data_IF_158807418109
#
_entry.id   IF_158807418109
#
_cell.length_a   1.000
_cell.length_b   1.000
_cell.length_c   1.000
_cell.angle_alpha   90.00
_cell.angle_beta   90.00
_cell.angle_gamma   90.00
#
_symmetry.space_group_name_H-M   'P 1'
#
loop_
_entity.id
_entity.type
_entity.pdbx_description
1 polymer ?
#
# COMPACT_ATOMS: atom_id res chain seq x y z
N UNK A 1 -22.11 6.98 -0.29
CA UNK A 1 -22.81 8.32 -0.74
C UNK A 1 -23.10 8.49 0.56
N UNK A 2 -24.36 7.89 1.20
CA UNK A 2 -24.57 7.92 2.71
C UNK A 2 -23.68 8.38 3.59
N UNK A 3 -22.42 7.64 3.84
CA UNK A 3 -21.34 7.24 4.89
C UNK A 3 -21.07 8.16 5.01
N UNK A 4 -20.85 9.28 4.16
CA UNK A 4 -19.63 10.47 3.81
C UNK A 4 -20.42 11.74 4.89
N UNK A 5 -21.47 12.00 4.98
CA UNK A 5 -22.69 12.45 5.67
C UNK A 5 -22.74 12.16 7.12
N UNK A 6 -22.67 11.16 7.09
CA UNK A 6 -22.97 10.48 8.42
C UNK A 6 -21.30 10.30 9.31
N UNK A 7 -20.12 10.50 8.49
CA UNK A 7 -18.95 10.53 9.25
C UNK A 7 -18.44 12.00 10.32
N UNK A 8 -19.07 13.52 9.18
CA UNK A 8 -18.64 13.82 10.46
C UNK A 8 -19.71 14.30 11.99
N UNK A 9 -20.29 13.42 11.65
CA UNK A 9 -21.17 13.02 13.45
C UNK A 9 -20.93 12.17 14.17
N UNK A 10 -19.67 11.35 13.93
CA UNK A 10 -19.34 10.42 14.33
C UNK A 10 -17.98 10.36 14.78
N UNK A 11 -17.72 10.39 16.40
CA UNK A 11 -16.67 10.64 17.04
C UNK A 11 -16.00 8.96 17.29
N UNK A 12 -15.88 8.28 17.05
CA UNK A 12 -15.28 7.01 16.88
C UNK A 12 -15.93 6.19 15.76
N UNK A 13 -15.12 5.45 14.58
CA UNK A 13 -14.80 4.71 14.19
C UNK A 13 -13.94 3.40 14.13
N UNK A 14 -14.89 2.38 13.81
CA UNK A 14 -14.07 1.18 13.85
C UNK A 14 -13.30 0.57 12.52
N UNK A 15 -12.28 0.54 11.83
CA UNK A 15 -11.49 -0.06 10.66
C UNK A 15 -11.30 -1.12 11.16
N UNK A 16 -12.11 -2.19 10.15
CA UNK A 16 -11.50 -3.77 10.14
C UNK A 16 -11.57 -4.17 8.14
N UNK A 17 -10.28 -4.73 8.30
CA UNK A 17 -9.97 -5.56 7.21
C UNK A 17 -9.42 -6.89 7.31
N UNK A 18 -9.53 -8.08 6.49
CA UNK A 18 -9.14 -9.22 6.53
C UNK A 18 -8.53 -9.89 5.16
N UNK A 19 -7.61 -10.84 5.19
CA UNK A 19 -6.91 -11.26 3.94
C UNK A 19 -7.08 -12.94 3.78
N UNK A 20 -7.34 -13.42 2.75
CA UNK A 20 -6.42 -14.93 2.95
C UNK A 20 -5.69 -15.49 1.82
N UNK A 21 -5.08 -16.11 1.92
CA UNK A 21 -3.90 -16.81 0.83
C UNK A 21 -5.01 -17.14 -0.18
N UNK A 22 -4.65 -17.09 -1.68
CA UNK A 22 -5.67 -17.30 -2.54
C UNK A 22 -7.24 -18.04 -2.53
N UNK A 23 -7.41 -16.51 -2.37
CA UNK A 23 -8.78 -16.29 -2.13
C UNK A 23 -9.60 -15.29 -3.72
N UNK A 24 -8.68 -14.31 -3.54
CA UNK A 24 -9.09 -13.24 -4.75
C UNK A 24 -8.01 -13.56 -5.99
N UNK A 25 -7.01 -13.46 -5.56
CA UNK A 25 -5.48 -13.89 -6.94
C UNK A 25 -5.48 -14.97 -7.36
N UNK A 26 -6.24 -16.36 -7.06
CA UNK A 26 -6.27 -17.82 -7.61
C UNK A 26 -7.12 -17.46 -8.53
N UNK A 27 -7.78 -16.41 -9.22
CA UNK A 27 -8.46 -16.87 -10.36
C UNK A 27 -7.34 -16.08 -11.61
N UNK A 28 -6.47 -15.85 -11.41
CA UNK A 28 -5.34 -15.01 -11.63
C UNK A 28 -4.30 -16.22 -12.35
N UNK A 29 -4.15 -16.87 -11.42
CA UNK A 29 -2.93 -17.98 -11.40
C UNK A 29 -3.41 -19.34 -11.93
N UNK A 30 -3.19 -19.60 -13.50
CA UNK A 30 -2.71 -21.19 -13.86
C UNK A 30 -1.65 -22.09 -13.71
N UNK A 31 -2.06 -23.42 -13.17
CA UNK A 31 -3.64 -24.08 -13.37
C UNK A 31 -4.55 -23.68 -12.35
N UNK A 32 -5.53 -23.38 -12.10
CA UNK A 32 -6.28 -22.70 -11.23
C UNK A 32 -6.24 -23.26 -9.51
N UNK A 33 -6.06 -24.40 -10.21
CA UNK A 33 -6.19 -25.88 -8.95
C UNK A 33 -5.35 -26.14 -8.28
N UNK A 34 -3.82 -25.27 -8.60
CA UNK A 34 -3.18 -24.94 -7.99
C UNK A 34 -2.36 -23.78 -7.46
N UNK A 35 -2.80 -22.77 -7.96
CA UNK A 35 -2.76 -21.35 -7.35
C UNK A 35 -1.23 -21.20 -7.79
N UNK A 36 -0.63 -21.58 -8.76
CA UNK A 36 0.95 -21.48 -8.94
C UNK A 36 1.36 -19.96 -9.22
N UNK A 37 2.55 -19.85 -8.23
CA UNK A 37 3.37 -18.35 -8.38
C UNK A 37 4.47 -18.97 -9.31
N UNK A 38 4.76 -18.40 -10.56
CA UNK A 38 5.46 -19.23 -11.74
C UNK A 38 6.30 -17.47 -11.38
N UNK A 39 5.92 -15.95 -11.35
CA UNK A 39 7.12 -15.05 -11.41
C UNK A 39 7.44 -14.71 -10.21
N UNK A 40 8.82 -14.12 -10.14
CA UNK A 40 9.60 -14.20 -9.04
C UNK A 40 9.52 -12.50 -8.92
N UNK A 41 8.35 -11.57 -9.65
CA UNK A 41 8.00 -10.35 -8.89
C UNK A 41 6.64 -10.74 -8.13
N UNK A 42 6.06 -12.00 -8.19
CA UNK A 42 4.36 -12.08 -7.92
C UNK A 42 4.87 -12.06 -6.24
N UNK A 43 3.50 -11.33 -6.06
CA UNK A 43 3.67 -11.72 -4.13
C UNK A 43 2.62 -12.35 -3.90
N UNK A 44 2.65 -13.10 -2.77
CA UNK A 44 1.14 -13.68 -2.12
C UNK A 44 0.65 -13.46 -0.90
N UNK A 45 -0.84 -13.11 -1.02
CA UNK A 45 -1.79 -12.54 -0.12
C UNK A 45 -1.27 -13.19 1.24
N UNK A 46 -1.05 -12.16 2.49
CA UNK A 46 -1.22 -12.46 3.43
C UNK A 46 -2.74 -12.65 4.12
N UNK A 47 -2.83 -14.04 5.02
CA UNK A 47 -3.74 -14.38 5.84
C UNK A 47 -3.80 -13.37 6.98
N UNK A 48 -4.59 -13.21 7.41
CA UNK A 48 -5.05 -11.69 8.85
C UNK A 48 -6.10 -11.07 8.56
N UNK A 49 -6.04 -10.26 9.71
CA UNK A 49 -6.99 -9.30 10.07
C UNK A 49 -6.84 -8.54 10.94
N UNK A 50 -6.97 -7.09 10.95
CA UNK A 50 -6.85 -5.84 11.48
C UNK A 50 -7.78 -4.89 11.79
N UNK A 51 -8.33 -4.99 13.25
CA UNK A 51 -9.24 -3.47 13.45
C UNK A 51 -8.04 -2.75 14.03
N UNK A 52 -9.03 -1.33 13.75
CA UNK A 52 -8.44 -0.25 14.76
C UNK A 52 -9.45 0.76 14.71
N UNK A 53 -9.21 1.81 15.71
CA UNK A 53 -10.26 2.59 15.96
C UNK A 53 -9.63 4.14 15.71
N UNK A 54 -10.19 4.85 14.94
CA UNK A 54 -9.84 6.28 14.67
C UNK A 54 -11.06 6.87 15.60
N UNK A 55 -11.07 7.47 16.49
CA UNK A 55 -11.49 8.74 17.38
C UNK A 55 -11.28 9.95 17.23
N UNK A 56 -12.15 11.03 17.33
CA UNK A 56 -11.72 12.52 17.93
C UNK A 56 -10.88 12.81 19.61
N UNK A 57 -11.02 11.99 20.07
CA UNK A 57 -10.31 11.91 21.64
C UNK A 57 -8.70 12.21 20.82
N UNK A 58 -7.69 12.31 22.33
CA UNK A 58 -6.54 12.54 22.02
C UNK A 58 -5.73 11.25 22.21
N UNK A 59 -4.79 10.81 21.28
CA UNK A 59 -4.18 9.28 21.75
C UNK A 59 -2.40 9.92 21.42
N UNK A 60 -2.11 9.02 21.59
CA UNK A 60 -0.84 8.91 21.12
C UNK A 60 -0.28 8.58 19.77
N UNK A 61 -1.24 8.15 18.66
CA UNK A 61 -0.88 8.69 17.23
C UNK A 61 -2.81 9.35 16.85
N UNK A 62 -1.59 10.40 16.03
CA UNK A 62 -2.76 11.37 15.45
C UNK A 62 -2.70 11.20 13.88
N UNK A 63 -3.75 11.48 13.09
CA UNK A 63 -3.44 11.81 12.18
C UNK A 63 -4.31 13.10 11.36
N UNK A 64 -2.72 13.65 11.09
CA UNK A 64 -2.38 15.27 10.70
C UNK A 64 -2.64 15.28 9.33
N UNK A 65 -2.39 14.69 8.37
CA UNK A 65 -3.05 14.78 6.66
C UNK A 65 -3.74 14.01 6.28
N UNK A 66 -3.90 14.02 5.32
CA UNK A 66 -4.54 12.98 3.86
C UNK A 66 -4.25 13.60 2.68
N UNK A 67 -4.17 13.25 1.72
CA UNK A 67 -4.53 13.23 0.43
C UNK A 67 -5.27 12.18 -0.20
N UNK A 68 -6.01 12.35 -1.29
CA UNK A 68 -6.79 11.56 -2.09
C UNK A 68 -6.00 11.49 -3.42
N UNK A 69 -5.50 10.45 -3.72
CA UNK A 69 -4.62 10.18 -5.12
C UNK A 69 -5.55 10.22 -5.83
N UNK A 70 -5.04 9.94 -7.47
CA UNK A 70 -5.88 10.40 -8.44
C UNK A 70 -5.57 8.32 -9.34
N UNK A 71 -6.84 8.21 -10.15
CA UNK A 71 -6.70 6.82 -10.74
C UNK A 71 -5.56 7.19 -11.70
N UNK A 72 -4.54 6.36 -11.87
CA UNK A 72 -3.57 6.09 -12.73
C UNK A 72 -3.63 4.88 -13.74
N UNK A 73 -3.44 4.82 -15.01
CA UNK A 73 -3.10 3.78 -15.98
C UNK A 73 -2.21 3.87 -17.04
N UNK A 74 -1.25 2.87 -16.59
CA UNK A 74 0.32 2.90 -17.30
C UNK A 74 -0.13 1.64 -18.85
N UNK A 75 -1.21 1.22 -19.03
CA UNK A 75 -1.34 0.69 -19.90
C UNK A 75 -0.90 -0.78 -19.46
N UNK A 76 -0.88 -0.97 -18.42
CA UNK A 76 -0.29 -2.65 -17.23
C UNK A 76 -1.06 -3.48 -17.68
N UNK A 77 -1.27 -5.01 -18.18
CA UNK A 77 -1.28 -6.13 -18.70
C UNK A 77 -1.47 -6.83 -17.78
N UNK A 78 -0.05 -7.02 -16.99
CA UNK A 78 0.27 -8.19 -16.67
C UNK A 78 -0.07 -8.53 -15.13
N UNK A 79 -1.18 -9.23 -15.03
CA UNK A 79 -1.70 -9.46 -13.59
C UNK A 79 -0.97 -10.13 -12.24
N UNK A 80 0.23 -10.42 -12.73
CA UNK A 80 1.10 -11.24 -11.67
C UNK A 80 2.14 -10.01 -11.38
N UNK A 81 2.16 -8.98 -12.16
CA UNK A 81 3.09 -7.71 -11.68
C UNK A 81 2.56 -6.29 -10.91
N UNK A 82 2.00 -6.91 -10.11
CA UNK A 82 0.96 -5.87 -9.05
C UNK A 82 2.15 -5.10 -8.77
N UNK A 83 3.50 -4.85 -8.46
CA UNK A 83 4.29 -3.94 -8.21
C UNK A 83 4.55 -2.99 -9.31
N UNK A 84 4.69 -3.19 -10.95
CA UNK A 84 4.61 -2.89 -11.62
C UNK A 84 3.21 -1.60 -11.72
N UNK A 85 2.05 -2.46 -11.59
CA UNK A 85 0.48 -1.74 -11.87
C UNK A 85 0.85 -0.28 -10.71
N UNK A 86 0.84 -0.66 -9.13
CA UNK A 86 0.86 0.71 -8.34
C UNK A 86 1.83 1.40 -7.78
N UNK A 87 3.42 1.01 -8.54
CA UNK A 87 4.10 1.77 -8.18
C UNK A 87 4.10 3.36 -8.68
N UNK A 88 3.70 3.64 -9.75
CA UNK A 88 3.52 4.68 -10.69
C UNK A 88 2.33 5.41 -9.72
N UNK A 89 1.70 4.65 -9.10
CA UNK A 89 0.08 5.20 -8.83
C UNK A 89 0.74 5.98 -7.29
N UNK A 90 1.49 5.17 -6.40
CA UNK A 90 2.49 5.37 -5.72
C UNK A 90 3.16 6.28 -5.19
N UNK A 91 4.05 6.89 -6.30
CA UNK A 91 5.01 7.80 -6.73
C UNK A 91 4.05 9.10 -6.93
N UNK A 92 3.33 9.32 -7.38
CA UNK A 92 2.46 10.42 -7.76
C UNK A 92 1.91 10.79 -6.68
N UNK A 93 1.20 10.06 -5.92
CA UNK A 93 0.41 10.24 -4.53
C UNK A 93 1.56 11.01 -3.39
N UNK A 94 2.57 9.93 -3.33
CA UNK A 94 3.41 10.97 -2.23
C UNK A 94 4.28 12.42 -2.59
N UNK A 95 4.49 12.22 -4.69
CA UNK A 95 4.52 13.44 -4.67
C UNK A 95 3.77 14.44 -4.38
N UNK A 96 2.25 15.04 -5.26
CA UNK A 96 1.32 15.33 -4.74
C UNK A 96 1.21 16.01 -3.31
N UNK A 97 1.23 14.67 -2.04
CA UNK A 97 1.27 15.10 -0.62
C UNK A 97 2.27 15.83 -0.19
N UNK A 98 3.23 15.33 -0.74
CA UNK A 98 4.94 16.50 -0.08
C UNK A 98 4.49 17.71 -0.71
N UNK A 99 4.36 18.14 -1.99
CA UNK A 99 3.45 19.10 -2.68
C UNK A 99 2.94 20.36 -1.94
N UNK A 100 1.44 19.72 -1.78
CA UNK A 100 0.34 20.00 -0.99
C UNK A 100 0.63 20.58 0.51
N UNK A 101 1.48 19.12 1.32
CA UNK A 101 1.98 19.93 2.77
C UNK A 101 3.06 20.74 2.65
N UNK A 102 3.36 21.49 1.96
CA UNK A 102 4.98 21.85 1.50
C UNK A 102 5.73 21.19 2.38
N UNK A 103 6.07 19.64 2.60
CA UNK A 103 7.03 19.25 2.55
C UNK A 103 7.92 17.94 2.01
N UNK A 104 9.08 17.61 2.71
CA UNK A 104 10.19 16.64 1.99
C UNK A 104 9.90 15.75 2.33
N UNK A 105 10.58 14.05 1.69
CA UNK A 105 10.51 13.28 1.85
C UNK A 105 11.01 12.84 3.33
N UNK A 106 12.32 13.57 3.37
CA UNK A 106 12.90 13.05 5.04
C UNK A 106 12.66 13.89 5.86
N UNK A 107 11.34 14.63 5.69
CA UNK A 107 10.73 15.25 7.50
C UNK A 107 9.84 14.13 7.65
N UNK A 108 9.88 13.19 7.16
CA UNK A 108 9.39 11.74 7.85
C UNK A 108 10.23 10.66 8.03
N UNK A 109 10.29 10.11 9.63
CA UNK A 109 10.95 9.12 9.75
C UNK A 109 10.97 7.54 9.17
N UNK A 110 9.41 7.34 8.65
CA UNK A 110 9.26 6.60 7.60
C UNK A 110 8.41 6.67 6.32
N UNK A 111 8.83 6.60 5.89
CA UNK A 111 7.56 6.56 4.17
C UNK A 111 7.12 4.84 4.31
N UNK A 112 6.02 4.89 4.30
CA UNK A 112 5.23 3.45 4.77
C UNK A 112 4.32 2.86 3.27
N UNK A 113 4.67 2.28 2.06
CA UNK A 113 3.65 1.35 1.21
C UNK A 113 3.26 0.49 1.58
N UNK A 114 2.04 -0.33 0.97
CA UNK A 114 1.21 -1.21 0.96
C UNK A 114 2.19 -2.32 0.80
N UNK A 115 2.12 -2.94 -0.57
CA UNK A 115 2.55 -4.13 -1.05
C UNK A 115 2.50 -3.95 -2.31
N UNK A 116 3.88 -3.33 -2.78
CA UNK A 116 4.10 -3.40 -3.76
C UNK A 116 4.76 -4.43 -4.28
N UNK A 117 5.52 -4.74 -2.70
CA UNK A 117 7.05 -5.95 -2.91
C UNK A 117 8.08 -5.30 -3.15
N UNK A 118 8.89 -6.46 -3.33
CA UNK A 118 10.49 -5.94 -3.36
C UNK A 118 10.55 -5.30 -4.78
N UNK A 119 10.38 -6.05 -5.70
CA UNK A 119 10.33 -5.43 -7.09
C UNK A 119 9.73 -3.99 -7.86
N UNK A 120 8.42 -3.88 -6.69
CA UNK A 120 7.75 -2.69 -7.20
C UNK A 120 8.42 -1.58 -6.24
N UNK A 121 8.40 -1.70 -4.99
CA UNK A 121 9.61 -1.15 -3.78
C UNK A 121 10.80 -0.20 -5.27
N UNK A 122 11.58 -1.55 -5.72
CA UNK A 122 12.48 -0.86 -6.51
C UNK A 122 12.00 0.01 -7.74
N UNK A 123 11.15 0.03 -8.63
CA UNK A 123 10.22 0.27 -9.05
C UNK A 123 10.06 1.73 -8.28
N UNK A 124 9.15 2.20 -7.85
CA UNK A 124 8.87 3.05 -7.20
C UNK A 124 9.88 4.03 -6.76
N UNK A 125 11.00 3.41 -6.24
CA UNK A 125 12.16 4.58 -5.75
C UNK A 125 13.01 4.85 -7.36
N UNK A 126 12.97 4.00 -8.27
CA UNK A 126 13.58 4.63 -9.62
C UNK A 126 12.62 5.56 -10.17
N UNK A 127 11.56 5.55 -10.12
CA UNK A 127 9.88 6.52 -10.69
C UNK A 127 10.34 8.04 -9.83
N UNK A 128 10.61 7.99 -8.69
CA UNK A 128 10.88 9.12 -7.75
C UNK A 128 11.91 9.91 -7.80
N UNK A 129 12.92 9.05 -8.34
CA UNK A 129 14.72 9.84 -8.57
C UNK A 129 14.75 10.11 -10.29
N UNK A 130 14.07 8.80 -10.93
CA UNK A 130 14.08 9.74 -12.36
C UNK A 130 12.84 10.88 -12.94
N UNK A 131 12.04 10.61 -12.44
CA UNK A 131 10.64 11.33 -12.63
C UNK A 131 10.98 12.65 -12.16
N UNK A 132 11.24 12.53 -11.23
CA UNK A 132 10.41 13.95 -9.89
C UNK A 132 11.75 14.01 -9.11
N UNK A 133 13.41 13.60 -9.83
CA UNK A 133 14.41 14.10 -8.98
C UNK A 133 14.79 13.72 -7.15
N UNK A 134 14.31 12.98 -6.87
CA UNK A 134 13.64 12.44 -5.28
C UNK A 134 14.40 11.19 -4.96
N UNK A 135 15.15 11.34 -3.83
CA UNK A 135 16.12 10.60 -3.27
C UNK A 135 15.40 10.04 -1.89
N UNK A 136 15.12 8.82 -1.73
CA UNK A 136 14.82 8.71 -0.43
C UNK A 136 15.36 7.45 0.13
N UNK A 137 15.79 6.88 1.58
CA UNK A 137 16.53 6.14 1.92
C UNK A 137 15.70 5.42 2.68
N UNK A 138 14.20 6.06 3.37
CA UNK A 138 13.55 5.70 4.51
C UNK A 138 11.77 5.41 3.81
N UNK A 139 12.19 5.67 2.72
CA UNK A 139 11.01 4.15 1.75
C UNK A 139 10.98 3.23 2.23
N UNK A 140 9.70 2.35 3.16
CA UNK A 140 10.18 0.94 3.49
C UNK A 140 8.66 0.22 2.72
N UNK A 141 8.47 -0.90 1.50
CA UNK A 141 7.31 -1.64 1.64
C UNK A 141 6.99 -2.50 2.35
N UNK A 142 5.84 -2.95 3.41
CA UNK A 142 5.12 -3.24 4.16
C UNK A 142 5.37 -5.28 3.36
N UNK A 143 4.51 -4.98 2.18
CA UNK A 143 4.62 -6.30 1.38
C UNK A 143 6.06 -7.02 1.67
N UNK A 144 7.45 -5.84 1.17
CA UNK A 144 8.71 -6.65 0.52
C UNK A 144 9.05 -6.71 2.15
N UNK A 145 8.81 -6.89 3.76
CA UNK A 145 9.47 -6.15 4.76
C UNK A 145 8.47 -7.40 5.54
N UNK A 146 6.85 -7.91 5.23
CA UNK A 146 6.64 -8.57 6.27
C UNK A 146 7.00 -9.90 6.42
N UNK A 147 7.52 -10.58 5.36
CA UNK A 147 7.95 -12.12 5.68
C UNK A 147 9.23 -11.97 5.58
N UNK A 148 9.74 -12.97 6.56
CA UNK A 148 11.34 -13.03 6.93
C UNK A 148 11.93 -13.90 5.69
N UNK A 149 13.23 -13.51 5.51
CA UNK A 149 14.28 -14.24 4.13
C UNK A 149 14.47 -15.44 3.92
N UNK A 150 14.12 -16.37 5.44
CA UNK A 150 13.88 -17.81 5.33
C UNK A 150 12.37 -18.35 5.02
N UNK A 151 11.07 -17.46 4.45
CA UNK A 151 10.04 -17.93 4.24
C UNK A 151 10.00 -17.62 2.51
N UNK A 152 10.81 -17.44 1.65
CA UNK A 152 10.90 -17.67 0.26
C UNK A 152 9.43 -17.74 -0.46
N UNK A 153 9.16 -15.93 -0.10
CA UNK A 153 7.36 -15.50 -0.48
C UNK A 153 7.88 -14.75 -1.69
N UNK A 154 8.58 -14.87 -2.50
CA UNK A 154 9.14 -14.30 -3.95
C UNK A 154 9.16 -12.68 -3.53
N UNK A 155 8.61 -11.94 -4.04
CA UNK A 155 8.25 -10.69 -4.26
C UNK A 155 7.89 -10.20 -3.11
N UNK A 156 7.16 -10.60 -1.88
CA UNK A 156 6.77 -10.53 -0.66
C UNK A 156 5.40 -10.85 -0.36
N UNK A 157 4.66 -10.10 0.21
CA UNK A 157 3.15 -10.14 0.69
C UNK A 157 2.16 -8.90 -0.17
N UNK A 158 1.22 -9.34 0.09
CA UNK A 158 -0.28 -8.24 -0.62
C UNK A 158 -1.11 -8.55 0.19
N UNK A 159 -2.39 -7.56 -0.32
CA UNK A 159 -3.63 -8.02 0.35
C UNK A 159 -3.51 -6.77 1.26
N UNK A 160 -5.27 -6.42 1.48
CA UNK A 160 -5.18 -5.27 2.47
C UNK A 160 -5.04 -5.59 3.58
N UNK A 161 -4.20 -6.37 4.14
CA UNK A 161 -4.13 -6.51 5.71
C UNK A 161 -2.67 -6.40 5.72
N UNK A 162 -1.65 -6.38 5.23
CA UNK A 162 -0.32 -6.21 4.71
C UNK A 162 -0.15 -5.02 5.27
N UNK A 163 -0.44 -3.66 4.89
CA UNK A 163 -0.02 -2.51 5.77
C UNK A 163 -0.29 -2.10 6.73
N UNK A 164 -1.63 -2.60 7.87
CA UNK A 164 -1.87 -2.39 8.57
C UNK A 164 -1.24 -3.26 9.37
N UNK A 165 -0.87 -4.49 9.26
CA UNK A 165 -0.19 -5.68 9.76
C UNK A 165 1.70 -4.58 10.43
N UNK A 166 2.14 -4.41 9.35
CA UNK A 166 3.12 -4.01 9.05
C UNK A 166 3.49 -2.74 10.11
N UNK A 167 2.39 -1.53 10.27
CA UNK A 167 2.36 -0.78 10.78
C UNK A 167 2.41 -0.88 12.37
N UNK A 168 1.18 -1.60 12.57
CA UNK A 168 0.78 -1.71 14.21
C UNK A 168 1.75 -2.64 14.58
N UNK A 169 2.29 -3.96 14.04
CA UNK A 169 3.56 -4.47 14.22
C UNK A 169 4.74 -4.06 14.89
N UNK A 170 5.35 -3.34 13.83
CA UNK A 170 6.50 -3.04 13.55
C UNK A 170 7.02 -1.53 13.69
N UNK A 171 5.97 -0.67 12.82
CA UNK A 171 6.36 0.84 12.94
C UNK A 171 5.85 1.70 14.19
N UNK A 172 5.01 1.26 14.48
CA UNK A 172 4.37 2.15 15.67
C UNK A 172 4.68 1.84 16.79
N UNK A 173 5.32 0.52 17.05
CA UNK A 173 5.95 0.37 18.33
C UNK A 173 7.48 0.28 18.38
N UNK A 174 8.23 1.12 17.30
CA UNK A 174 9.44 1.85 16.83
C UNK A 174 9.50 3.06 17.97
N UNK A 175 10.38 3.67 18.96
CA UNK A 175 10.06 4.22 19.53
C UNK A 175 10.85 5.83 18.83
N UNK A 176 11.76 5.24 17.70
CA UNK A 176 12.26 6.11 16.98
C UNK A 176 10.92 6.73 15.88
N UNK A 177 10.52 5.96 15.36
CA UNK A 177 9.17 6.70 14.12
C UNK A 177 8.14 7.80 14.69
N UNK A 178 8.49 8.62 14.50
CA UNK A 178 7.71 9.86 15.49
C UNK A 178 6.61 10.24 13.95
N UNK A 179 6.95 10.94 12.56
CA UNK A 179 6.27 11.30 11.29
C UNK A 179 6.61 9.92 10.58
N UNK A 180 5.04 9.91 10.02
CA UNK A 180 5.25 8.37 9.63
C UNK A 180 4.41 8.53 8.41
N UNK A 181 4.60 8.45 7.00
CA UNK A 181 4.01 8.40 6.10
C UNK A 181 3.30 7.36 4.95
N UNK A 182 1.76 7.22 5.61
CA UNK A 182 1.77 5.89 4.94
C UNK A 182 1.34 6.20 3.69
N UNK A 183 0.82 5.37 2.73
CA UNK A 183 0.94 5.18 1.42
C UNK A 183 0.19 3.84 0.91
N UNK A 184 -1.25 3.96 0.82
CA UNK A 184 -2.19 2.68 0.33
C UNK A 184 -2.19 2.54 -0.76
N UNK A 185 -1.61 1.35 -1.46
CA UNK A 185 -1.94 1.25 -2.49
C UNK A 185 -3.13 0.17 -3.25
N UNK A 186 -3.41 0.23 -4.37
CA UNK A 186 -4.80 -0.30 -4.80
C UNK A 186 -4.22 -0.77 -6.34
N UNK A 187 -5.18 -1.25 -6.67
CA UNK A 187 -5.03 -1.46 -8.23
C UNK A 187 -7.09 -2.56 -8.69
N UNK A 188 -6.89 -1.94 -9.50
CA UNK A 188 -8.55 -2.50 -10.10
C UNK A 188 -8.09 -4.12 -10.60
N UNK A 189 -8.14 -5.23 -10.24
CA UNK A 189 -7.84 -6.76 -10.82
C UNK A 189 -9.70 -6.90 -10.86
N UNK A 190 -10.18 -6.89 -12.01
CA UNK A 190 -11.28 -7.03 -12.68
C UNK A 190 -11.28 -8.05 -13.24
N UNK A 191 -11.59 -9.37 -13.15
CA UNK A 191 -12.16 -10.87 -14.41
C UNK A 191 -11.89 -10.47 -15.55
N UNK A 192 -13.03 -9.72 -15.50
CA UNK A 192 -13.72 -9.46 -17.17
C UNK A 192 -12.57 -8.57 -17.92
N UNK A 193 -11.50 -7.57 -17.18
CA UNK A 193 -11.22 -7.07 -17.79
C UNK A 193 -9.51 -7.46 -18.30
N UNK A 194 -9.44 -8.15 -17.46
CA UNK A 194 -8.39 -9.10 -17.25
C UNK A 194 -8.58 -9.77 -18.70
N UNK A 195 -9.21 -10.80 -18.86
CA UNK A 195 -10.20 -12.03 -19.66
C UNK A 195 -9.94 -11.20 -21.22
N UNK A 196 -10.44 -9.21 -21.12
CA UNK A 196 -10.51 -9.01 -22.37
C UNK A 196 -8.89 -8.16 -22.90
N UNK A 197 -7.85 -8.54 -21.80
CA UNK A 197 -6.96 -7.80 -22.36
C UNK A 197 -6.76 -6.37 -22.06
N UNK A 198 -7.38 -5.42 -20.97
CA UNK A 198 -7.57 -4.62 -20.91
C UNK A 198 -6.56 -4.02 -19.73
N UNK A 199 -6.15 -2.79 -19.33
CA UNK A 199 -5.11 -2.59 -18.74
C UNK A 199 -5.37 -2.67 -17.14
N UNK A 200 -4.90 -2.38 -16.48
CA UNK A 200 -5.07 -2.21 -14.86
C UNK A 200 -4.60 -1.15 -14.39
N UNK A 201 -6.05 -0.07 -13.56
CA UNK A 201 -5.58 0.92 -13.33
C UNK A 201 -4.95 1.09 -12.09
N UNK A 202 -4.81 1.63 -11.28
CA UNK A 202 -4.46 1.89 -9.91
C UNK A 202 -4.32 2.80 -8.89
N UNK A 203 -4.73 2.92 -7.98
CA UNK A 203 -4.87 4.37 -6.65
C UNK A 203 -3.89 4.04 -5.95
N UNK A 204 -3.18 5.71 -5.20
CA UNK A 204 -2.54 5.32 -3.73
C UNK A 204 -3.53 6.60 -2.95
N UNK A 205 -3.42 6.65 -1.70
CA UNK A 205 -4.04 7.15 -1.03
C UNK A 205 -2.95 7.57 0.23
N UNK A 206 -2.61 8.99 0.17
CA UNK A 206 -1.72 9.02 1.08
C UNK A 206 -2.32 9.89 2.72
N UNK A 207 -1.70 8.99 4.01
CA UNK A 207 -2.32 9.25 5.08
C UNK A 207 -0.75 9.97 5.96
N UNK A 208 -0.84 10.90 6.79
CA UNK A 208 0.58 11.36 7.24
C UNK A 208 -0.18 11.54 9.15
N UNK A 209 0.63 10.48 9.92
CA UNK A 209 0.77 10.23 11.62
C UNK A 209 1.86 10.79 11.65
N UNK A 210 0.96 11.05 13.06
CA UNK A 210 2.12 11.65 14.20
C UNK A 210 1.98 10.75 15.86
N UNK A 211 3.60 10.69 16.04
CA UNK A 211 3.42 9.55 16.99
C UNK A 211 3.65 10.53 18.61
N UNK A 212 3.22 10.74 19.54
CA UNK A 212 3.30 11.63 20.72
C UNK A 212 4.06 11.00 21.85
#
# INVERSE_FOLDING_TARGET
LGDVYKRQQINKVCLLTSSHELTSERQFRFPIEYGSLKAKYTTVTATGSVGCVISNETTKCKIISSTIGSVVDYDIKDVANMGAVMAPAASKAIVEHLKNMHKKVNDYDVVLTGDLGSLGNELLLMILKEEYGMSASNIIDAGASLYKSNQNKLSGASGPVVLPLYLFNKVLLSKKNKKILIVGTGALHNPTLVNQKKSIPAIAHVVELEVI
#
